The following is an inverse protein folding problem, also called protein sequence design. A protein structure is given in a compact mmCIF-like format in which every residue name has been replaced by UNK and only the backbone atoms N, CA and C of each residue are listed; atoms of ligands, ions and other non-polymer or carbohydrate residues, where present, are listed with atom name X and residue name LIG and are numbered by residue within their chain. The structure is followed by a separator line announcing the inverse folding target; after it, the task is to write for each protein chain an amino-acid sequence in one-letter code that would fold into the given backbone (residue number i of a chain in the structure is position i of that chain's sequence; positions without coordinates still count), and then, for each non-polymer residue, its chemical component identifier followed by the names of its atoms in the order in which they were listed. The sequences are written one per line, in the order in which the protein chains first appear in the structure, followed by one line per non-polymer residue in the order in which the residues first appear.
data_IF_810214219333
#
_entry.id   IF_810214219333
#
_cell.length_a   1.000
_cell.length_b   1.000
_cell.length_c   1.000
_cell.angle_alpha   90.00
_cell.angle_beta   90.00
_cell.angle_gamma   90.00
#
_symmetry.space_group_name_H-M   'P 1'
#
loop_
_entity.id
_entity.type
_entity.pdbx_description
1 polymer ?
#
# COMPACT_ATOMS: atom_id res chain seq x y z
N UNK A 1 15.60 -20.32 6.66
CA UNK A 1 16.53 -20.48 7.73
C UNK A 1 17.12 -19.16 8.72
N UNK A 2 16.68 -18.75 9.35
CA UNK A 2 17.18 -17.23 9.92
C UNK A 2 18.44 -17.62 10.38
N UNK A 3 19.47 -16.68 9.78
CA UNK A 3 21.15 -16.98 10.75
C UNK A 3 20.76 -16.52 11.71
N UNK A 4 21.25 -17.37 13.05
CA UNK A 4 21.82 -16.78 14.21
C UNK A 4 22.80 -16.38 14.02
N UNK A 5 22.31 -14.86 14.03
CA UNK A 5 24.16 -13.66 14.20
C UNK A 5 24.49 -14.42 15.57
N UNK A 6 26.11 -14.88 15.78
CA UNK A 6 26.59 -15.12 16.28
C UNK A 6 26.71 -13.88 17.59
N UNK A 7 25.98 -13.92 18.45
CA UNK A 7 26.14 -12.75 19.38
C UNK A 7 28.15 -12.60 19.82
N UNK A 8 28.76 -11.41 19.58
CA UNK A 8 30.14 -11.48 19.88
C UNK A 8 30.51 -11.45 21.42
N UNK A 9 31.22 -12.14 21.53
CA UNK A 9 31.55 -13.52 22.26
C UNK A 9 32.50 -12.71 23.28
N UNK A 10 32.86 -11.55 23.43
CA UNK A 10 32.78 -10.21 23.93
C UNK A 10 32.10 -9.22 24.61
N UNK A 11 30.76 -9.33 24.16
CA UNK A 11 29.71 -8.36 24.59
C UNK A 11 28.82 -9.08 25.59
N UNK A 12 28.18 -8.08 26.55
CA UNK A 12 27.41 -8.44 27.60
C UNK A 12 26.31 -8.71 27.24
N UNK A 13 25.31 -9.88 27.44
CA UNK A 13 24.02 -10.09 26.88
C UNK A 13 23.36 -9.47 27.12
N UNK A 14 23.10 -8.51 28.47
CA UNK A 14 21.90 -7.62 28.46
C UNK A 14 22.56 -6.21 29.10
N UNK A 15 22.89 -5.29 27.95
CA UNK A 15 23.62 -4.41 28.57
C UNK A 15 22.20 -3.26 28.29
N UNK A 16 22.40 -2.12 28.91
CA UNK A 16 21.51 -0.90 29.19
C UNK A 16 21.45 -0.60 27.64
N UNK A 17 22.71 -0.32 26.94
CA UNK A 17 22.62 0.10 25.73
C UNK A 17 22.58 -0.63 24.25
N UNK A 18 21.63 -0.94 23.93
CA UNK A 18 21.29 -2.15 23.33
C UNK A 18 21.91 -1.61 21.57
N UNK A 19 21.56 -0.34 21.11
CA UNK A 19 21.80 0.17 19.97
C UNK A 19 22.84 1.31 20.25
N UNK A 20 23.56 1.67 19.20
CA UNK A 20 24.32 2.54 18.97
C UNK A 20 24.14 3.62 17.72
N UNK A 21 23.98 4.82 17.55
CA UNK A 21 23.84 5.49 16.16
C UNK A 21 25.28 6.22 16.10
N UNK A 22 26.00 5.07 15.08
CA UNK A 22 27.26 5.51 14.33
C UNK A 22 27.42 6.87 13.73
N UNK A 23 27.93 8.06 14.10
CA UNK A 23 27.57 9.26 13.65
C UNK A 23 28.41 10.17 13.13
N UNK A 24 29.49 8.97 11.85
CA UNK A 24 30.37 8.87 10.83
C UNK A 24 29.82 8.39 9.82
N UNK A 25 28.94 7.74 10.06
CA UNK A 25 28.05 6.91 8.86
C UNK A 25 25.93 6.92 8.52
N UNK A 26 26.04 7.45 9.76
CA UNK A 26 24.55 7.94 10.52
C UNK A 26 23.37 6.45 10.28
N UNK A 27 24.52 5.09 10.41
CA UNK A 27 23.80 3.93 10.65
C UNK A 27 23.88 3.84 12.17
N UNK A 28 22.59 3.00 12.30
CA UNK A 28 22.40 2.38 13.84
C UNK A 28 23.15 1.26 13.76
N UNK A 29 23.74 0.39 14.47
CA UNK A 29 24.92 -0.61 14.91
C UNK A 29 23.99 -1.81 16.73
N UNK A 30 23.98 -2.97 16.55
CA UNK A 30 23.71 -3.78 17.19
C UNK A 30 25.31 -3.38 18.34
N UNK A 31 25.00 -3.21 19.90
CA UNK A 31 26.23 -3.19 20.35
C UNK A 31 26.91 -4.56 20.21
N UNK A 32 27.02 -5.56 19.92
CA UNK A 32 27.77 -6.80 20.17
C UNK A 32 28.44 -6.79 18.84
N UNK A 33 27.62 -6.05 17.28
CA UNK A 33 28.48 -6.66 16.19
C UNK A 33 29.71 -5.04 16.43
N UNK A 34 29.19 -3.61 16.61
CA UNK A 34 30.22 -2.93 17.21
C UNK A 34 31.03 -3.65 17.83
N UNK A 35 31.23 -4.08 18.93
CA UNK A 35 32.07 -4.61 19.82
C UNK A 35 33.05 -6.19 19.19
N UNK A 36 32.42 -6.58 18.19
CA UNK A 36 32.91 -8.06 17.95
C UNK A 36 33.22 -8.72 18.50
N UNK A 37 34.05 -10.15 17.82
CA UNK A 37 34.81 -11.05 18.36
C UNK A 37 36.57 -11.18 18.50
N UNK A 38 36.61 -9.81 18.54
CA UNK A 38 38.13 -9.79 18.62
C UNK A 38 38.38 -8.67 19.80
N UNK A 39 39.27 -9.58 21.08
CA UNK A 39 39.45 -8.56 22.53
C UNK A 39 40.42 -7.86 22.07
N UNK A 40 41.87 -7.68 21.21
CA UNK A 40 42.23 -6.73 20.87
C UNK A 40 41.81 -5.38 20.18
N UNK A 41 41.36 -5.92 19.65
CA UNK A 41 39.80 -4.48 18.19
C UNK A 41 38.98 -4.13 19.53
N UNK A 42 38.46 -4.75 20.38
CA UNK A 42 37.53 -4.37 21.50
C UNK A 42 38.40 -3.27 22.49
N UNK A 43 39.37 -3.49 22.30
CA UNK A 43 40.47 -2.63 23.44
C UNK A 43 41.06 -1.12 22.78
N UNK A 44 41.63 -1.25 20.88
CA UNK A 44 41.44 -0.30 20.90
C UNK A 44 40.43 0.56 20.73
N UNK A 45 39.06 0.16 20.24
CA UNK A 45 37.93 0.55 20.08
C UNK A 45 37.59 1.40 21.43
N UNK A 46 37.56 0.72 21.81
CA UNK A 46 38.06 1.82 23.72
C UNK A 46 38.75 2.82 24.04
N UNK A 47 39.54 2.56 23.83
CA UNK A 47 40.77 3.79 23.70
C UNK A 47 40.29 4.86 22.54
N UNK A 48 39.97 4.78 21.41
CA UNK A 48 39.50 5.49 20.23
C UNK A 48 38.22 6.38 20.55
N UNK A 49 37.23 5.29 20.93
CA UNK A 49 36.15 6.17 21.85
C UNK A 49 36.28 7.37 22.41
N UNK A 50 36.99 7.01 23.77
CA UNK A 50 37.81 7.98 24.34
C UNK A 50 38.23 9.65 23.93
N UNK A 51 38.98 9.41 23.06
CA UNK A 51 39.68 9.99 22.09
C UNK A 51 38.68 10.93 21.58
N UNK A 52 37.95 10.43 21.11
CA UNK A 52 36.89 11.10 20.04
C UNK A 52 35.97 12.06 21.13
N UNK A 53 35.72 11.45 22.05
CA UNK A 53 34.92 12.56 22.89
C UNK A 53 35.70 13.45 23.69
N UNK A 54 37.14 13.43 24.02
CA UNK A 54 38.33 14.18 24.49
C UNK A 54 38.14 16.02 23.30
N UNK A 55 38.04 14.88 21.82
CA UNK A 55 37.92 15.99 20.41
C UNK A 55 36.80 16.61 20.39
N UNK A 56 35.65 16.17 20.99
CA UNK A 56 34.46 16.76 21.26
C UNK A 56 33.47 16.23 19.57
N UNK A 57 34.05 15.07 19.28
CA UNK A 57 33.55 14.40 17.76
C UNK A 57 33.28 13.11 18.30
N UNK A 58 32.46 13.06 19.51
CA UNK A 58 31.80 11.00 19.69
C UNK A 58 31.50 10.35 18.60
N UNK A 59 32.52 9.48 18.33
CA UNK A 59 31.42 8.50 17.00
C UNK A 59 30.23 7.60 16.87
N UNK A 60 30.19 7.51 18.35
CA UNK A 60 28.82 6.68 18.96
C UNK A 60 28.12 7.48 19.73
N UNK A 61 26.47 7.47 19.62
CA UNK A 61 25.93 8.02 20.41
C UNK A 61 24.86 7.06 20.75
N UNK A 62 24.04 7.09 22.04
CA UNK A 62 22.48 6.35 22.23
C UNK A 62 21.78 6.97 21.27
N UNK A 63 21.25 6.42 20.31
CA UNK A 63 20.25 6.86 19.63
C UNK A 63 18.36 7.26 20.49
N UNK A 64 18.22 6.83 21.36
CA UNK A 64 17.48 7.47 21.89
C UNK A 64 17.46 8.53 22.75
N UNK A 65 18.53 9.24 23.78
CA UNK A 65 19.06 10.81 24.13
C UNK A 65 20.20 10.98 23.17
N UNK A 66 20.49 11.16 22.47
CA UNK A 66 22.11 11.33 21.52
C UNK A 66 23.16 11.52 22.47
N UNK A 67 23.11 11.31 23.50
CA UNK A 67 24.24 11.45 24.49
C UNK A 67 25.38 10.31 23.57
N UNK A 68 26.74 11.06 24.10
CA UNK A 68 27.64 10.14 23.57
C UNK A 68 28.02 9.10 24.53
N UNK A 69 28.35 7.92 24.27
CA UNK A 69 28.55 6.53 24.44
C UNK A 69 30.03 5.92 24.53
N UNK A 70 30.54 5.36 25.33
CA UNK A 70 32.18 5.13 25.79
C UNK A 70 31.91 3.37 26.06
N UNK A 71 33.07 2.89 25.55
CA UNK A 71 33.16 1.12 26.05
C UNK A 71 33.57 0.86 27.11
N UNK A 72 33.06 0.18 28.21
CA UNK A 72 33.56 -0.34 29.66
C UNK A 72 33.92 -1.83 29.91
N UNK A 73 34.25 -2.28 30.25
CA UNK A 73 34.96 -3.66 30.82
C UNK A 73 34.36 -4.14 31.60
N UNK A 74 33.73 -4.72 31.85
CA UNK A 74 33.91 -6.06 33.04
C UNK A 74 34.99 -6.93 33.55
N UNK A 75 35.28 -6.61 34.84
CA UNK A 75 36.95 -7.29 35.24
C UNK A 75 36.88 -9.22 34.71
N UNK A 76 35.38 -9.59 35.10
CA UNK A 76 34.95 -10.67 35.27
C UNK A 76 34.66 -11.22 33.52
N UNK A 77 35.04 -12.26 32.85
CA UNK A 77 34.98 -12.63 32.29
C UNK A 77 35.20 -11.73 30.57
N UNK A 78 36.15 -11.22 30.88
CA UNK A 78 36.47 -9.80 29.49
C UNK A 78 35.33 -9.46 28.60
N UNK A 79 34.09 -9.34 29.21
CA UNK A 79 32.69 -8.66 28.57
C UNK A 79 33.28 -7.06 28.83
N UNK A 80 32.43 -6.75 27.81
CA UNK A 80 32.40 -5.29 27.22
C UNK A 80 30.68 -4.78 27.20
N UNK A 81 30.76 -3.54 27.43
CA UNK A 81 29.41 -2.77 27.15
C UNK A 81 29.46 -1.34 26.89
N UNK A 82 28.69 -0.68 26.52
CA UNK A 82 28.81 0.45 26.28
C UNK A 82 27.36 1.58 27.30
N UNK A 83 27.90 2.45 28.17
CA UNK A 83 27.47 2.85 28.70
C UNK A 83 27.82 4.70 28.57
N UNK A 84 26.56 5.43 28.42
CA UNK A 84 26.48 7.22 28.57
C UNK A 84 27.39 8.00 29.58
N UNK A 85 27.95 8.74 28.42
CA UNK A 85 28.90 9.38 28.96
C UNK A 85 28.59 10.90 30.28
N UNK A 86 27.02 10.77 30.34
CA UNK A 86 26.23 11.52 31.26
C UNK A 86 25.43 10.51 32.27
N UNK A 87 24.91 10.13 32.96
CA UNK A 87 23.67 9.69 33.13
C UNK A 87 23.52 10.64 34.34
N UNK A 88 22.73 10.87 33.73
CA UNK A 88 21.22 12.29 34.35
C UNK A 88 20.26 11.48 34.38
N UNK A 89 19.90 10.39 34.44
CA UNK A 89 18.13 10.07 34.23
C UNK A 89 17.26 10.65 33.65
N UNK A 90 18.25 11.08 32.21
CA UNK A 90 17.26 11.55 30.78
C UNK A 90 17.04 10.62 29.97
N UNK A 91 18.02 9.29 29.88
CA UNK A 91 17.86 8.33 28.71
C UNK A 91 16.87 7.42 29.16
N UNK A 92 15.58 7.27 28.41
CA UNK A 92 14.63 6.12 28.31
C UNK A 92 15.24 5.08 28.63
N UNK A 93 16.18 4.54 27.94
CA UNK A 93 16.93 3.06 27.65
C UNK A 93 17.10 2.63 29.58
N UNK A 94 17.93 3.51 30.31
CA UNK A 94 18.07 3.19 31.52
C UNK A 94 16.99 3.49 32.36
N UNK A 95 16.16 4.65 32.18
CA UNK A 95 14.85 4.69 32.93
C UNK A 95 13.45 3.91 32.66
N UNK A 96 13.73 2.78 31.91
CA UNK A 96 12.39 2.17 32.04
C UNK A 96 11.20 1.90 33.84
N UNK A 97 10.52 2.26 32.40
CA UNK A 97 8.93 2.07 33.79
C UNK A 97 9.02 3.36 34.97
N UNK A 98 9.78 4.56 34.93
CA UNK A 98 9.70 5.09 35.74
C UNK A 98 9.01 6.33 35.12
N UNK A 99 9.54 6.95 34.22
CA UNK A 99 8.67 8.11 33.29
C UNK A 99 7.74 7.78 32.57
N UNK A 100 6.54 8.91 32.84
CA UNK A 100 5.62 8.97 31.97
C UNK A 100 6.10 9.37 30.37
N UNK A 101 5.43 8.89 29.14
CA UNK A 101 6.07 9.38 27.66
C UNK A 101 6.09 10.42 27.29
N UNK A 102 5.23 11.57 28.03
CA UNK A 102 5.14 12.88 27.95
C UNK A 102 6.50 13.40 28.48
N UNK A 103 6.77 13.05 29.99
CA UNK A 103 8.57 13.60 30.88
C UNK A 103 9.55 12.75 29.68
N UNK A 104 9.35 11.98 29.32
CA UNK A 104 10.15 11.66 28.34
C UNK A 104 10.67 12.38 27.12
N UNK A 105 9.60 12.95 26.61
CA UNK A 105 9.23 14.00 25.42
C UNK A 105 9.86 15.45 25.88
N UNK A 106 9.26 15.74 27.10
CA UNK A 106 9.58 17.03 27.18
C UNK A 106 11.32 16.92 27.73
N UNK A 107 12.03 16.29 28.35
CA UNK A 107 13.14 16.02 28.59
C UNK A 107 14.08 16.08 27.26
N UNK A 108 13.48 15.08 26.19
CA UNK A 108 14.14 15.02 25.01
C UNK A 108 14.30 16.57 24.34
N UNK A 109 13.44 17.51 24.50
CA UNK A 109 13.55 19.08 24.01
C UNK A 109 14.49 19.71 24.59
N UNK A 110 14.70 19.65 25.98
CA UNK A 110 15.31 20.74 26.75
C UNK A 110 16.36 20.44 27.25
N UNK A 111 17.03 19.80 25.82
CA UNK A 111 18.71 20.06 26.13
C UNK A 111 19.52 19.05 26.20
N UNK A 112 19.08 18.10 24.80
CA UNK A 112 19.66 16.95 24.18
C UNK A 112 21.35 18.37 23.35
N UNK A 113 22.15 18.46 23.78
CA UNK A 113 23.17 18.92 22.37
C UNK A 113 23.14 18.25 21.09
N UNK A 114 22.71 18.89 20.36
CA UNK A 114 22.96 18.43 19.11
C UNK A 114 24.16 17.36 18.43
N UNK A 115 23.89 16.62 17.93
CA UNK A 115 25.12 15.57 17.50
C UNK A 115 25.86 16.58 16.58
N UNK A 116 27.20 16.14 16.19
CA UNK A 116 28.17 17.47 15.36
C UNK A 116 27.37 16.35 14.03
N UNK A 117 27.32 15.32 13.29
CA UNK A 117 26.49 15.06 12.17
C UNK A 117 24.94 16.00 11.85
N UNK A 118 24.60 16.10 13.18
CA UNK A 118 22.98 16.91 12.58
C UNK A 118 23.47 18.58 11.92
N UNK A 119 24.33 18.68 12.60
CA UNK A 119 24.97 20.50 12.54
C UNK A 119 25.28 20.36 11.42
N UNK A 120 26.05 19.07 10.85
CA UNK A 120 26.75 18.60 9.40
C UNK A 120 25.76 18.66 8.48
N UNK A 121 24.96 18.05 8.40
CA UNK A 121 23.39 17.89 7.97
C UNK A 121 22.99 19.11 7.80
N UNK A 122 22.64 20.13 8.73
CA UNK A 122 22.01 21.33 8.38
C UNK A 122 22.60 21.87 7.37
N UNK A 123 23.87 22.30 7.48
CA UNK A 123 25.01 23.22 6.75
C UNK A 123 24.83 22.27 5.59
N UNK A 124 25.30 21.56 5.31
CA UNK A 124 25.23 20.67 3.80
C UNK A 124 23.56 20.55 2.93
N UNK A 125 22.77 20.51 3.77
CA UNK A 125 21.35 20.79 2.80
C UNK A 125 21.32 22.54 2.54
N UNK A 126 21.63 23.00 3.96
CA UNK A 126 21.83 24.66 3.53
C UNK A 126 22.29 25.17 2.44
N UNK A 127 23.57 25.00 2.04
CA UNK A 127 24.80 24.57 1.01
C UNK A 127 24.03 24.33 -0.81
N UNK A 128 23.47 23.55 -0.05
CA UNK A 128 23.01 22.44 -1.57
C UNK A 128 21.83 23.57 -1.70
N UNK A 129 20.54 23.97 -1.16
CA UNK A 129 19.46 24.72 -1.59
C UNK A 129 20.51 26.49 -1.73
N UNK A 130 20.95 26.22 -1.41
CA UNK A 130 21.10 27.84 -1.34
C UNK A 130 21.86 28.09 -3.09
N UNK A 131 22.87 27.07 -3.88
CA UNK A 131 23.41 27.35 -4.89
C UNK A 131 22.59 26.48 -5.94
N UNK A 132 21.42 26.30 -5.71
CA UNK A 132 20.19 25.72 -6.31
C UNK A 132 19.08 26.91 -6.35
N UNK A 133 19.19 27.47 -7.79
CA UNK A 133 18.58 29.04 -7.76
C UNK A 133 16.83 28.89 -7.76
N UNK A 134 16.12 27.88 -8.12
CA UNK A 134 14.86 27.52 -7.58
C UNK A 134 14.57 27.62 -6.47
N UNK A 135 15.57 27.51 -5.25
CA UNK A 135 15.57 27.58 -3.64
C UNK A 135 15.82 29.16 -3.53
N UNK A 136 14.67 29.72 -2.53
CA UNK A 136 15.05 31.15 -2.01
C UNK A 136 14.61 31.01 -0.87
N UNK A 137 14.60 31.93 0.11
CA UNK A 137 14.54 32.31 1.44
C UNK A 137 15.14 30.96 2.43
N UNK A 138 16.17 30.73 2.21
CA UNK A 138 17.31 29.50 3.06
C UNK A 138 17.40 30.18 4.46
N UNK A 139 16.90 29.29 5.07
CA UNK A 139 16.92 29.54 6.79
C UNK A 139 17.15 29.03 7.63
N UNK A 140 18.55 28.49 8.26
CA UNK A 140 18.88 27.61 8.90
C UNK A 140 17.94 27.89 10.45
N UNK A 141 17.75 26.54 10.94
CA UNK A 141 16.60 26.56 12.16
C UNK A 141 15.71 28.26 12.63
N UNK A 142 15.49 28.80 11.59
CA UNK A 142 14.66 29.98 11.29
C UNK A 142 12.90 29.26 12.11
N UNK A 143 12.72 30.49 12.92
CA UNK A 143 11.64 30.09 13.33
C UNK A 143 9.70 30.39 11.59
N UNK A 144 9.50 29.41 11.57
CA UNK A 144 8.18 29.78 10.89
C UNK A 144 6.60 29.68 11.73
N UNK A 145 6.38 30.80 11.68
CA UNK A 145 5.16 31.34 12.57
C UNK A 145 3.89 30.77 11.02
N UNK A 146 3.42 30.16 12.05
CA UNK A 146 1.55 30.01 11.02
C UNK A 146 0.93 31.12 10.95
N UNK A 147 0.44 31.02 9.32
CA UNK A 147 -0.47 32.65 9.08
C UNK A 147 -1.79 32.04 9.23
N UNK A 148 -1.91 30.78 9.77
CA UNK A 148 -3.50 30.59 10.02
C UNK A 148 -3.89 30.48 11.66
N UNK A 149 -2.87 29.39 12.38
CA UNK A 149 -3.04 29.22 13.94
C UNK A 149 -2.28 30.12 14.74
N UNK A 150 -1.33 30.80 14.53
CA UNK A 150 -0.15 31.58 15.29
C UNK A 150 0.82 30.53 15.89
N UNK A 151 0.57 29.48 15.74
CA UNK A 151 1.62 28.79 16.37
C UNK A 151 2.88 28.97 15.75
N UNK A 152 3.82 28.29 16.27
CA UNK A 152 4.97 28.10 15.44
C UNK A 152 6.06 26.68 15.75
N UNK A 153 6.99 26.28 14.80
CA UNK A 153 7.83 25.36 14.77
C UNK A 153 9.02 26.25 14.01
N UNK A 154 10.32 25.52 14.38
CA UNK A 154 12.02 25.38 14.15
C UNK A 154 12.01 24.16 13.57
N UNK A 155 11.93 24.57 11.81
CA UNK A 155 12.59 23.04 11.10
C UNK A 155 14.15 23.18 10.97
N UNK A 156 14.80 22.02 11.01
CA UNK A 156 16.42 22.27 10.98
C UNK A 156 16.95 23.08 9.59
N UNK A 157 15.85 23.21 8.36
CA UNK A 157 16.35 23.99 7.60
C UNK A 157 15.15 24.22 7.02
N UNK A 158 14.54 25.58 6.67
CA UNK A 158 13.47 25.57 5.53
C UNK A 158 14.04 26.93 4.71
N UNK A 159 13.20 26.29 3.51
CA UNK A 159 13.29 26.88 2.07
C UNK A 159 12.00 27.39 1.42
N UNK A 160 11.92 28.38 0.19
CA UNK A 160 10.78 28.22 -0.80
C UNK A 160 11.35 27.92 -2.10
N UNK A 161 10.86 26.52 -2.79
CA UNK A 161 10.74 26.07 -3.71
C UNK A 161 10.01 26.72 -5.03
N UNK A 162 10.23 27.24 -5.74
CA UNK A 162 9.28 27.69 -7.18
C UNK A 162 7.79 28.43 -6.33
N UNK A 163 8.12 28.67 -4.78
CA UNK A 163 7.04 29.29 -4.51
C UNK A 163 5.99 28.15 -3.34
N UNK A 164 6.47 27.13 -3.32
CA UNK A 164 6.21 26.15 -2.13
C UNK A 164 7.13 26.23 -1.26
N UNK A 165 6.46 26.92 0.19
CA UNK A 165 7.43 26.89 1.39
C UNK A 165 7.71 25.47 1.46
N UNK A 166 9.27 24.95 1.88
CA UNK A 166 9.57 23.39 2.37
C UNK A 166 9.83 23.57 3.83
N UNK A 167 9.63 22.67 4.87
CA UNK A 167 10.44 22.50 6.11
C UNK A 167 11.34 21.52 5.85
N UNK A 168 13.18 21.24 5.78
CA UNK A 168 13.33 19.87 5.91
C UNK A 168 13.64 19.93 6.77
N UNK A 169 13.36 18.54 7.67
CA UNK A 169 13.74 17.80 9.00
C UNK A 169 14.65 16.84 8.83
N UNK A 170 15.74 16.71 9.70
CA UNK A 170 16.76 15.30 9.52
C UNK A 170 16.37 14.92 10.57
N UNK A 171 16.21 13.40 10.30
CA UNK A 171 15.84 12.15 11.40
C UNK A 171 16.87 11.33 11.53
N UNK A 172 17.91 11.31 12.93
CA UNK A 172 18.97 11.21 12.84
C UNK A 172 18.87 9.79 14.21
N UNK A 173 17.66 10.65 15.03
CA UNK A 173 17.24 9.21 16.65
C UNK A 173 15.99 8.88 16.64
N UNK A 174 15.02 8.08 16.93
CA UNK A 174 14.04 7.70 17.57
C UNK A 174 13.61 8.66 17.71
N UNK A 175 11.77 9.55 16.97
CA UNK A 175 10.90 10.32 16.99
C UNK A 175 9.66 9.54 16.91
N UNK A 176 8.84 10.35 18.36
CA UNK A 176 7.97 9.91 18.70
C UNK A 176 6.75 10.17 17.51
N UNK A 177 6.01 9.27 16.86
CA UNK A 177 4.92 9.28 16.33
C UNK A 177 4.16 10.26 16.17
N UNK A 178 3.20 10.70 17.69
CA UNK A 178 2.94 12.21 17.33
C UNK A 178 3.72 13.12 17.77
N UNK A 179 4.78 13.49 17.72
CA UNK A 179 5.58 14.15 17.25
C UNK A 179 5.53 14.47 15.52
N UNK A 180 5.72 13.54 14.94
CA UNK A 180 6.02 13.40 13.61
C UNK A 180 4.54 13.91 13.07
N UNK A 181 3.37 13.64 13.71
CA UNK A 181 1.84 13.55 12.72
C UNK A 181 1.80 15.06 13.47
N UNK A 182 1.92 16.05 14.54
CA UNK A 182 1.88 17.38 14.59
C UNK A 182 2.84 17.99 14.01
N UNK A 183 4.15 17.56 13.60
CA UNK A 183 4.83 18.72 12.68
C UNK A 183 3.97 18.69 11.28
N UNK A 184 4.03 17.19 10.34
CA UNK A 184 2.92 17.14 9.55
C UNK A 184 1.83 17.93 9.00
N UNK A 185 1.00 17.83 10.69
CA UNK A 185 -0.10 18.63 10.86
C UNK A 185 -0.20 20.37 10.82
N UNK A 186 1.34 20.77 11.27
CA UNK A 186 1.38 22.03 11.13
C UNK A 186 1.78 22.35 10.23
N UNK A 187 2.40 21.95 9.35
CA UNK A 187 3.38 22.19 7.65
C UNK A 187 2.06 22.22 6.89
N UNK A 188 0.80 21.23 7.10
CA UNK A 188 0.05 20.72 6.12
C UNK A 188 -0.92 21.93 6.54
N UNK A 189 -1.51 22.60 7.64
CA UNK A 189 -2.41 23.48 7.64
C UNK A 189 -1.91 24.90 7.27
N UNK A 190 -0.18 25.15 7.79
CA UNK A 190 0.05 26.35 7.11
C UNK A 190 0.74 26.58 5.41
N UNK A 191 0.46 26.02 4.75
CA UNK A 191 0.60 25.85 3.25
C UNK A 191 1.80 25.50 3.21
N UNK A 192 2.71 24.54 3.86
CA UNK A 192 3.97 24.29 3.93
C UNK A 192 3.92 22.56 3.03
N UNK A 193 4.86 22.47 3.02
CA UNK A 193 5.19 20.93 2.42
C UNK A 193 6.46 20.72 3.53
N UNK A 194 6.40 19.32 4.47
CA UNK A 194 7.06 18.41 4.81
C UNK A 194 7.95 17.95 5.10
N UNK A 195 9.60 17.58 4.40
CA UNK A 195 10.17 16.95 3.88
C UNK A 195 11.25 16.43 4.38
N UNK A 196 11.34 15.24 5.11
CA UNK A 196 12.33 14.27 5.75
C UNK A 196 13.42 13.89 5.24
N UNK A 197 14.59 14.13 5.73
CA UNK A 197 15.90 13.99 5.67
C UNK A 197 16.84 12.61 6.27
N UNK A 198 17.02 11.93 5.86
CA UNK A 198 17.79 10.95 6.60
C UNK A 198 19.18 11.27 6.58
N UNK A 199 20.12 10.37 7.12
CA UNK A 199 21.97 9.73 7.05
C UNK A 199 22.04 9.41 6.36
N UNK A 200 21.38 7.88 6.64
CA UNK A 200 21.23 6.75 5.80
C UNK A 200 20.07 6.20 5.97
N UNK A 201 19.83 5.10 4.96
CA UNK A 201 18.82 4.39 5.06
C UNK A 201 18.35 3.28 4.65
N UNK A 202 18.80 2.29 5.77
CA UNK A 202 18.82 0.58 4.98
C UNK A 202 17.80 -0.51 5.52
N UNK A 203 17.23 -0.96 5.01
CA UNK A 203 16.40 -2.18 5.16
C UNK A 203 16.89 -3.02 5.91
N UNK A 204 17.77 -3.53 6.38
CA UNK A 204 18.18 -4.68 7.96
C UNK A 204 18.41 -4.11 8.69
N UNK A 205 18.48 -2.45 9.07
CA UNK A 205 18.63 -1.57 10.16
C UNK A 205 17.34 -0.83 10.27
N UNK A 206 16.34 -0.50 9.82
CA UNK A 206 15.32 0.14 10.09
C UNK A 206 14.65 0.46 11.51
N UNK A 207 14.56 1.70 11.28
CA UNK A 207 13.96 2.06 13.40
C UNK A 207 12.73 1.77 12.71
N UNK A 208 11.55 1.93 13.54
CA UNK A 208 9.88 2.23 13.29
C UNK A 208 9.49 3.25 12.96
N UNK A 209 10.71 4.40 13.62
CA UNK A 209 10.59 6.13 12.97
C UNK A 209 10.93 5.98 11.68
N UNK A 210 11.88 5.90 11.12
CA UNK A 210 12.28 5.84 9.74
C UNK A 210 11.11 4.95 8.81
N UNK A 211 10.45 3.71 9.41
CA UNK A 211 9.24 3.22 8.61
C UNK A 211 8.30 3.95 8.46
N UNK A 212 8.18 4.27 9.74
CA UNK A 212 7.12 5.09 9.39
C UNK A 212 7.00 6.50 8.62
N UNK A 213 8.02 7.61 8.84
CA UNK A 213 8.05 7.71 7.59
C UNK A 213 7.99 7.18 6.03
N UNK A 214 8.73 6.43 5.68
CA UNK A 214 8.88 5.98 4.52
C UNK A 214 7.55 5.43 3.94
N UNK A 215 6.73 4.96 5.30
CA UNK A 215 5.67 3.99 4.44
C UNK A 215 4.50 5.58 4.63
N UNK A 216 4.48 6.52 4.68
CA UNK A 216 3.65 7.67 5.10
C UNK A 216 3.95 8.55 3.73
N UNK A 217 5.58 8.51 3.01
CA UNK A 217 5.98 9.02 2.22
C UNK A 217 5.97 8.29 0.66
N UNK A 218 4.99 7.52 0.43
CA UNK A 218 4.60 7.20 -0.69
C UNK A 218 5.85 5.77 -0.72
N UNK A 219 6.29 5.27 0.02
CA UNK A 219 7.37 4.40 -0.07
C UNK A 219 8.48 5.06 -0.73
N UNK A 220 9.35 6.53 0.00
CA UNK A 220 10.54 7.15 -0.23
C UNK A 220 11.23 7.53 0.32
N UNK A 221 12.29 7.21 0.46
CA UNK A 221 13.13 8.10 1.54
C UNK A 221 14.16 8.87 0.95
N UNK A 222 14.52 9.79 1.48
CA UNK A 222 15.50 10.99 0.80
C UNK A 222 17.08 10.81 1.91
N UNK A 223 18.04 10.81 1.55
CA UNK A 223 19.15 10.49 2.20
C UNK A 223 20.59 11.94 1.81
N UNK A 224 20.44 12.38 2.62
CA UNK A 224 22.06 13.38 2.09
C UNK A 224 23.13 13.17 3.00
N UNK A 225 23.60 13.32 2.44
CA UNK A 225 25.32 12.86 2.62
C UNK A 225 26.68 13.83 1.97
N UNK A 226 27.95 13.50 2.41
CA UNK A 226 29.20 14.13 2.16
C UNK A 226 29.29 14.56 0.46
N UNK A 227 28.89 13.25 -0.47
CA UNK A 227 28.96 12.86 -1.52
C UNK A 227 28.09 13.77 -2.50
N UNK A 228 26.55 13.35 -2.03
CA UNK A 228 25.38 14.20 -2.74
C UNK A 228 25.18 15.49 -2.58
N UNK A 229 26.21 16.44 -1.04
CA UNK A 229 26.43 17.51 -1.31
C UNK A 229 27.02 18.09 -2.36
N UNK A 230 28.60 17.25 -2.21
CA UNK A 230 29.22 18.10 -3.38
C UNK A 230 28.90 17.75 -4.42
N UNK A 231 28.19 16.47 -4.94
CA UNK A 231 27.64 16.47 -6.56
C UNK A 231 26.68 17.77 -6.79
N UNK A 232 26.21 18.06 -5.93
CA UNK A 232 24.73 19.07 -5.76
C UNK A 232 25.73 20.83 -5.37
N UNK A 233 26.70 20.77 -4.98
CA UNK A 233 27.29 21.83 -5.36
C UNK A 233 28.26 22.36 -6.65
N UNK A 234 28.60 21.11 -7.23
CA UNK A 234 29.13 20.82 -8.38
C UNK A 234 28.00 21.16 -9.71
N UNK A 235 26.99 20.49 -9.52
CA UNK A 235 25.84 20.78 -10.89
C UNK A 235 25.19 21.89 -10.21
N UNK A 236 25.09 22.22 -9.00
CA UNK A 236 23.97 23.65 -8.95
C UNK A 236 22.80 23.66 -8.97
N UNK A 237 22.59 21.92 -8.52
CA UNK A 237 21.26 21.44 -8.49
C UNK A 237 21.02 20.93 -6.95
N UNK A 238 20.20 20.38 -6.19
CA UNK A 238 19.20 19.70 -5.52
C UNK A 238 19.75 18.83 -5.62
N UNK A 239 20.55 17.41 -5.31
CA UNK A 239 20.79 16.10 -5.41
C UNK A 239 20.39 15.14 -4.34
N UNK A 240 19.64 14.55 -4.52
CA UNK A 240 19.41 13.33 -2.89
C UNK A 240 19.52 11.75 -3.34
N UNK A 241 20.17 11.29 -2.53
CA UNK A 241 19.75 9.71 -2.69
C UNK A 241 18.77 9.33 -2.37
N UNK A 242 17.61 8.97 -3.53
CA UNK A 242 16.38 8.46 -3.50
C UNK A 242 16.18 6.89 -2.94
N UNK A 243 15.43 6.23 -2.05
CA UNK A 243 15.17 4.81 -1.76
C UNK A 243 14.06 4.40 -1.98
N UNK A 244 13.46 3.50 -2.99
CA UNK A 244 11.79 3.20 -2.68
C UNK A 244 11.22 2.15 -3.04
N UNK A 245 10.79 1.87 -2.89
CA UNK A 245 9.49 0.51 -3.01
C UNK A 245 8.72 0.33 -4.32
N UNK A 246 8.24 -0.67 -4.88
CA UNK A 246 8.14 -0.44 -6.23
C UNK A 246 6.93 -2.21 -5.93
N UNK A 247 5.99 -2.14 -6.42
CA UNK A 247 5.03 -2.91 -6.25
C UNK A 247 4.87 -4.20 -6.83
N UNK A 248 5.13 -5.36 -6.32
CA UNK A 248 4.83 -6.42 -7.31
C UNK A 248 3.31 -6.87 -7.66
N UNK A 249 3.58 -7.65 -8.46
CA UNK A 249 1.64 -8.18 -9.25
C UNK A 249 1.25 -9.42 -7.95
N UNK A 250 0.48 -8.65 -7.39
CA UNK A 250 -0.01 -9.71 -5.88
C UNK A 250 0.05 -8.80 -5.05
N UNK A 251 0.14 -7.59 -4.85
CA UNK A 251 0.42 -6.80 -3.56
C UNK A 251 1.77 -6.70 -2.80
N UNK A 252 2.80 -7.23 -3.03
CA UNK A 252 3.86 -7.36 -2.67
C UNK A 252 4.96 -6.10 -3.06
N UNK A 253 6.12 -6.37 -2.39
CA UNK A 253 6.87 -5.64 -2.67
C UNK A 253 8.52 -6.39 -3.25
N UNK A 254 9.11 -5.80 -4.68
CA UNK A 254 10.29 -6.62 -4.97
C UNK A 254 11.72 -5.72 -4.59
N UNK A 255 11.65 -5.83 -3.37
CA UNK A 255 13.03 -5.09 -2.73
C UNK A 255 13.06 -3.48 -2.82
N UNK A 256 13.76 -3.40 -2.31
CA UNK A 256 14.06 -1.04 -2.82
C UNK A 256 15.07 -1.03 -4.05
N UNK A 257 14.66 -0.09 -4.58
CA UNK A 257 15.35 0.58 -5.70
C UNK A 257 16.72 1.58 -4.86
N UNK A 258 17.17 2.46 -5.47
CA UNK A 258 18.35 3.56 -4.90
C UNK A 258 18.79 3.92 -6.03
N UNK A 259 18.32 5.34 -5.96
CA UNK A 259 19.43 6.44 -7.34
C UNK A 259 19.44 7.61 -6.84
N UNK A 260 20.56 8.60 -7.42
CA UNK A 260 20.35 9.80 -7.02
C UNK A 260 19.10 10.41 -8.39
N UNK A 261 18.90 11.58 -7.30
CA UNK A 261 17.64 12.40 -7.86
C UNK A 261 17.95 13.68 -7.85
N UNK A 262 17.86 14.34 -8.60
CA UNK A 262 17.30 16.05 -8.52
C UNK A 262 16.23 16.53 -7.63
N UNK A 263 15.90 17.10 -6.78
CA UNK A 263 15.05 17.72 -5.91
C UNK A 263 13.41 17.93 -6.54
N UNK A 264 13.84 18.84 -8.00
CA UNK A 264 12.91 19.45 -8.86
C UNK A 264 12.31 18.20 -9.84
N UNK A 265 12.71 16.94 -9.72
CA UNK A 265 11.96 15.78 -10.29
C UNK A 265 11.00 15.09 -9.24
N UNK A 266 11.18 15.60 -8.27
CA UNK A 266 10.27 14.85 -7.39
C UNK A 266 8.84 15.40 -7.45
N UNK A 267 7.89 14.89 -7.36
CA UNK A 267 6.38 15.12 -7.02
C UNK A 267 6.09 15.91 -5.48
N UNK A 268 5.71 17.08 -5.49
CA UNK A 268 5.03 17.35 -4.23
C UNK A 268 4.14 17.50 -3.82
N UNK A 269 4.00 16.87 -3.02
CA UNK A 269 2.24 16.66 -2.72
C UNK A 269 1.84 17.39 -1.09
N UNK A 270 2.01 18.70 -1.28
CA UNK A 270 1.16 19.60 -0.07
C UNK A 270 0.19 19.02 0.61
N UNK A 271 -1.16 18.49 0.10
CA UNK A 271 -1.80 18.03 0.82
C UNK A 271 -1.97 16.94 1.64
N UNK A 272 -1.43 15.73 0.74
CA UNK A 272 -0.71 14.40 1.47
C UNK A 272 0.29 14.58 2.50
N UNK A 273 0.85 15.79 1.96
CA UNK A 273 2.41 16.58 3.14
C UNK A 273 3.51 15.03 2.46
N UNK A 274 3.91 14.72 1.25
CA UNK A 274 4.51 13.32 0.81
C UNK A 274 5.21 14.14 -0.30
N UNK A 275 6.29 14.08 -0.05
CA UNK A 275 7.32 13.85 -1.76
C UNK A 275 8.02 12.80 -1.87
N UNK A 276 7.77 12.71 -3.21
CA UNK A 276 8.23 11.01 -3.99
C UNK A 276 8.72 11.29 -5.13
N UNK A 277 9.77 10.69 -5.54
CA UNK A 277 10.66 10.30 -7.22
C UNK A 277 9.33 9.10 -7.54
N UNK A 278 9.38 8.09 -7.22
CA UNK A 278 8.61 6.85 -7.67
C UNK A 278 7.16 6.84 -6.69
N UNK A 279 5.96 7.17 -7.81
CA UNK A 279 4.60 6.82 -7.53
C UNK A 279 4.44 5.33 -6.90
N UNK A 280 4.40 5.01 -6.07
CA UNK A 280 4.21 3.50 -5.27
C UNK A 280 2.72 3.39 -5.60
N UNK A 281 1.65 3.77 -4.83
CA UNK A 281 0.43 4.16 -4.86
C UNK A 281 -0.05 4.24 -6.19
N UNK A 282 0.21 5.05 -7.08
CA UNK A 282 -0.50 4.96 -8.45
C UNK A 282 0.00 3.59 -9.26
N UNK A 283 1.49 2.71 -9.18
CA UNK A 283 1.92 1.66 -9.84
C UNK A 283 1.20 0.80 -9.55
N UNK A 284 0.77 0.73 -7.71
CA UNK A 284 0.17 -0.33 -7.61
C UNK A 284 -1.39 -0.42 -7.63
N UNK A 285 -2.00 0.77 -7.86
CA UNK A 285 -3.55 0.63 -8.50
C UNK A 285 -3.78 0.45 -9.44
N UNK A 286 -2.40 0.83 -10.72
CA UNK A 286 -2.15 0.44 -11.79
C UNK A 286 -2.35 -0.82 -11.90
N UNK A 287 -1.01 -1.79 -11.56
CA UNK A 287 -1.41 -3.01 -11.41
C UNK A 287 -2.91 -4.34 -10.98
N UNK A 288 -3.16 -3.26 -10.12
CA UNK A 288 -4.51 -4.07 -9.51
C UNK A 288 -5.78 -3.84 -10.34
N UNK A 289 -5.61 -2.43 -11.59
CA UNK A 289 -6.87 -2.18 -12.47
C UNK A 289 -6.27 -3.20 -13.45
N UNK A 290 -5.11 -3.94 -13.85
CA UNK A 290 -4.53 -4.28 -14.79
C UNK A 290 -4.93 -5.80 -14.70
N UNK A 291 -4.52 -6.15 -13.62
CA UNK A 291 -5.15 -7.67 -13.38
C UNK A 291 -6.74 -7.97 -13.00
N UNK A 292 -7.68 -6.86 -12.89
CA UNK A 292 -8.79 -7.15 -12.54
C UNK A 292 -8.93 -6.87 -13.83
N UNK A 293 -8.89 -6.41 -14.91
CA UNK A 293 -9.54 -6.29 -16.38
C UNK A 293 -8.67 -7.74 -17.01
N UNK A 294 -7.61 -8.45 -16.81
CA UNK A 294 -7.08 -9.43 -17.13
C UNK A 294 -8.26 -10.68 -17.28
N UNK A 295 -8.86 -10.61 -15.46
CA UNK A 295 -9.65 -11.69 -15.48
C UNK A 295 -11.38 -11.59 -15.48
N UNK A 296 -11.45 -9.91 -15.81
CA UNK A 296 -12.90 -9.60 -16.69
C UNK A 296 -12.48 -10.45 -18.10
N UNK A 297 -11.41 -10.25 -18.66
CA UNK A 297 -11.09 -10.60 -20.10
C UNK A 297 -11.16 -11.80 -20.00
N UNK A 298 -10.93 -12.74 -19.25
CA UNK A 298 -11.31 -14.32 -19.42
C UNK A 298 -12.14 -14.72 -19.17
N UNK A 299 -12.65 -14.10 -18.30
CA UNK A 299 -14.11 -14.33 -17.80
C UNK A 299 -15.20 -13.96 -19.47
N UNK A 300 -14.97 -13.39 -20.03
CA UNK A 300 -15.49 -12.54 -21.14
C UNK A 300 -15.47 -13.99 -21.83
N UNK A 301 -14.39 -14.04 -22.10
CA UNK A 301 -13.55 -15.25 -23.45
C UNK A 301 -14.37 -16.31 -22.90
N UNK A 302 -14.40 -16.94 -21.83
CA UNK A 302 -14.91 -18.35 -21.48
C UNK A 302 -16.70 -18.15 -21.53
N UNK A 303 -17.34 -16.88 -21.28
CA UNK A 303 -18.92 -16.67 -21.48
C UNK A 303 -18.83 -16.98 -23.04
N UNK A 304 -17.92 -15.83 -24.30
CA UNK A 304 -18.24 -16.18 -25.44
C UNK A 304 -18.13 -17.69 -25.41
N UNK A 305 -17.25 -18.59 -25.31
CA UNK A 305 -17.24 -19.80 -26.06
C UNK A 305 -17.94 -20.73 -25.20
N UNK A 306 -18.55 -20.45 -23.83
CA UNK A 306 -20.03 -21.00 -23.43
C UNK A 306 -20.86 -20.64 -24.30
N UNK A 307 -20.89 -19.78 -24.72
CA UNK A 307 -21.99 -19.49 -25.59
C UNK A 307 -22.06 -20.17 -26.77
N UNK A 308 -21.44 -19.54 -27.65
CA UNK A 308 -20.80 -20.44 -28.99
C UNK A 308 -21.17 -21.81 -28.59
N UNK A 309 -20.35 -22.55 -28.11
CA UNK A 309 -21.14 -23.99 -27.99
C UNK A 309 -22.05 -24.31 -27.82
N UNK A 310 -23.05 -23.95 -26.43
CA UNK A 310 -24.59 -24.31 -26.24
C UNK A 310 -25.70 -23.57 -27.76
N UNK A 311 -25.01 -22.76 -27.96
CA UNK A 311 -26.28 -22.43 -29.34
C UNK A 311 -26.17 -23.67 -30.74
N UNK A 312 -24.34 -23.95 -30.52
CA UNK A 312 -24.39 -24.94 -31.40
C UNK A 312 -25.14 -26.33 -31.20
N UNK A 313 -24.89 -26.95 -29.81
CA UNK A 313 -25.15 -27.45 -29.54
C UNK A 313 -26.54 -28.23 -29.90
N UNK A 314 -27.55 -26.69 -29.36
CA UNK A 314 -29.49 -26.86 -29.32
C UNK A 314 -29.54 -26.72 -30.29
N UNK A 315 -28.84 -26.14 -31.31
CA UNK A 315 -29.29 -26.08 -33.04
C UNK A 315 -28.62 -27.54 -34.17
N UNK A 316 -27.59 -28.15 -33.30
CA UNK A 316 -27.48 -29.38 -34.39
C UNK A 316 -27.99 -30.65 -33.42
N UNK A 317 -28.34 -30.19 -32.38
CA UNK A 317 -28.66 -31.57 -31.73
C UNK A 317 -27.58 -32.63 -31.46
N UNK A 318 -26.27 -32.37 -31.19
CA UNK A 318 -25.15 -32.86 -31.05
C UNK A 318 -24.49 -32.57 -29.81
N UNK A 319 -24.16 -33.52 -29.08
CA UNK A 319 -23.54 -33.77 -27.72
C UNK A 319 -22.08 -33.61 -27.97
N UNK A 320 -21.48 -32.53 -28.23
CA UNK A 320 -19.99 -32.30 -28.22
C UNK A 320 -19.32 -32.69 -26.24
N UNK A 321 -19.57 -33.73 -25.92
CA UNK A 321 -18.79 -34.06 -24.69
C UNK A 321 -17.08 -33.52 -24.24
N UNK A 322 -16.32 -33.84 -25.06
CA UNK A 322 -15.32 -33.48 -25.23
C UNK A 322 -14.71 -31.24 -24.92
N UNK A 323 -15.88 -30.56 -25.52
CA UNK A 323 -15.74 -29.54 -25.48
C UNK A 323 -16.54 -29.21 -23.74
N UNK A 324 -17.57 -29.90 -23.42
CA UNK A 324 -18.00 -29.68 -22.88
C UNK A 324 -17.27 -30.17 -21.53
N UNK A 325 -16.31 -30.90 -21.13
CA UNK A 325 -15.43 -31.15 -20.38
C UNK A 325 -14.38 -30.17 -20.13
N UNK A 326 -13.96 -29.36 -21.07
CA UNK A 326 -13.22 -28.65 -21.20
C UNK A 326 -13.54 -27.17 -20.53
N UNK A 327 -14.81 -26.83 -21.10
CA UNK A 327 -15.96 -26.09 -20.04
C UNK A 327 -15.97 -25.62 -19.35
N UNK A 328 -16.60 -26.72 -18.83
CA UNK A 328 -16.61 -27.08 -17.00
C UNK A 328 -15.55 -27.27 -16.17
N UNK A 329 -14.38 -27.72 -16.58
CA UNK A 329 -12.85 -27.41 -16.21
C UNK A 329 -12.94 -25.63 -15.49
N UNK A 330 -13.15 -25.01 -16.91
CA UNK A 330 -12.50 -24.00 -16.32
C UNK A 330 -13.66 -23.23 -15.91
N UNK A 331 -15.14 -23.34 -16.14
CA UNK A 331 -16.15 -22.91 -15.20
C UNK A 331 -15.82 -23.39 -13.72
N UNK A 332 -15.44 -24.61 -13.27
CA UNK A 332 -14.86 -24.72 -11.89
C UNK A 332 -13.78 -23.98 -11.40
N UNK A 333 -12.54 -23.79 -12.22
CA UNK A 333 -11.81 -22.23 -12.21
C UNK A 333 -12.27 -21.40 -11.64
N UNK A 334 -13.39 -20.94 -12.68
CA UNK A 334 -14.11 -19.33 -11.69
C UNK A 334 -14.72 -19.65 -10.79
N UNK A 335 -15.07 -20.95 -10.19
CA UNK A 335 -15.85 -20.74 -8.81
C UNK A 335 -17.23 -20.72 -9.42
N UNK A 336 -17.67 -21.38 -10.36
CA UNK A 336 -18.66 -21.63 -11.21
C UNK A 336 -19.37 -23.12 -11.02
N UNK A 337 -19.91 -23.83 -9.73
CA UNK A 337 -20.65 -24.67 -9.49
C UNK A 337 -22.05 -25.72 -10.89
N UNK A 338 -21.68 -25.92 -11.55
CA UNK A 338 -22.76 -26.83 -12.66
C UNK A 338 -21.94 -28.32 -12.79
N UNK A 339 -23.17 -29.54 -13.01
CA UNK A 339 -23.04 -30.90 -13.13
C UNK A 339 -22.00 -31.42 -14.05
N UNK A 340 -21.47 -32.06 -14.30
CA UNK A 340 -20.38 -32.53 -15.21
C UNK A 340 -21.24 -33.33 -16.31
N UNK A 341 -22.30 -33.82 -16.03
CA UNK A 341 -23.19 -33.97 -17.08
C UNK A 341 -24.12 -33.33 -17.96
N UNK A 342 -23.91 -33.15 -18.89
CA UNK A 342 -24.67 -31.81 -19.86
C UNK A 342 -26.13 -32.53 -19.79
N UNK A 343 -26.55 -33.33 -19.60
CA UNK A 343 -27.71 -33.39 -19.41
C UNK A 343 -28.59 -33.08 -18.45
N UNK A 344 -27.99 -32.37 -17.69
CA UNK A 344 -28.13 -31.85 -15.82
C UNK A 344 -27.94 -30.45 -16.24
N UNK A 345 -27.82 -29.91 -17.30
CA UNK A 345 -27.93 -28.33 -17.81
C UNK A 345 -29.47 -27.92 -17.86
N UNK A 346 -29.83 -26.39 -17.41
CA UNK A 346 -30.60 -26.42 -17.49
C UNK A 346 -31.63 -25.59 -18.90
N UNK A 347 -31.20 -26.54 -19.99
CA UNK A 347 -31.81 -26.46 -21.20
C UNK A 347 -32.63 -25.39 -21.53
N UNK A 348 -33.49 -25.58 -20.83
CA UNK A 348 -35.30 -24.67 -20.91
C UNK A 348 -34.97 -23.20 -20.52
N UNK A 349 -33.81 -23.42 -19.25
CA UNK A 349 -34.12 -21.49 -19.02
C UNK A 349 -32.87 -20.86 -19.88
N UNK A 350 -31.80 -21.72 -19.92
CA UNK A 350 -30.59 -21.26 -20.76
C UNK A 350 -31.14 -20.50 -22.37
N UNK A 351 -32.36 -21.94 -22.94
CA UNK A 351 -32.42 -21.28 -24.19
C UNK A 351 -33.15 -20.09 -24.18
N UNK A 352 -34.02 -19.95 -23.10
CA UNK A 352 -35.22 -18.63 -23.19
C UNK A 352 -33.75 -17.86 -22.82
N UNK A 353 -32.99 -17.71 -21.77
CA UNK A 353 -32.09 -16.31 -21.76
C UNK A 353 -31.25 -16.08 -22.65
N UNK A 354 -30.74 -17.07 -23.89
CA UNK A 354 -29.99 -16.80 -24.97
C UNK A 354 -30.99 -16.19 -26.14
N UNK A 355 -32.77 -16.79 -25.82
CA UNK A 355 -33.59 -16.19 -26.71
C UNK A 355 -33.87 -14.59 -26.43
N UNK A 356 -33.74 -14.57 -25.53
CA UNK A 356 -34.02 -12.97 -24.99
C UNK A 356 -32.90 -11.95 -25.34
N UNK A 357 -31.48 -12.19 -25.29
CA UNK A 357 -29.78 -12.22 -25.43
C UNK A 357 -30.01 -11.60 -26.95
N UNK A 358 -30.52 -12.73 -27.48
CA UNK A 358 -30.62 -12.44 -29.11
C UNK A 358 -31.83 -11.84 -30.03
N UNK A 359 -33.00 -11.33 -28.91
CA UNK A 359 -34.49 -11.10 -29.42
C UNK A 359 -34.62 -12.30 -30.86
N UNK A 360 -34.17 -13.19 -30.54
CA UNK A 360 -34.74 -14.64 -31.81
C UNK A 360 -34.64 -15.55 -30.55
N UNK A 361 -35.33 -16.78 -31.38
CA UNK A 361 -35.90 -18.30 -30.70
C UNK A 361 -34.90 -18.44 -30.72
N UNK A 362 -33.67 -19.70 -29.55
CA UNK A 362 -32.56 -20.43 -29.71
C UNK A 362 -33.13 -22.15 -29.01
N UNK A 363 -32.68 -22.44 -29.37
CA UNK A 363 -32.85 -24.30 -29.39
C UNK A 363 -34.08 -24.52 -28.96
N UNK A 364 -35.24 -24.06 -29.60
CA UNK A 364 -36.66 -24.48 -29.79
C UNK A 364 -37.19 -23.95 -31.49
N UNK A 365 -38.40 -24.99 -31.87
CA UNK A 365 -39.19 -24.92 -32.68
C UNK A 365 -39.79 -24.27 -32.76
N UNK A 366 -39.64 -22.56 -32.41
CA UNK A 366 -40.76 -21.82 -32.11
C UNK A 366 -40.73 -20.46 -33.28
N UNK A 367 -42.19 -20.41 -34.08
CA UNK A 367 -41.82 -19.12 -34.97
C UNK A 367 -42.00 -17.95 -34.75
N UNK A 368 -42.02 -17.66 -33.68
CA UNK A 368 -41.85 -16.52 -32.49
C UNK A 368 -41.30 -15.74 -30.92
N UNK A 369 -41.25 -14.74 -31.13
CA UNK A 369 -40.40 -14.39 -29.67
C UNK A 369 -41.48 -14.87 -28.90
N UNK A 370 -42.51 -14.43 -28.69
CA UNK A 370 -43.84 -14.65 -27.96
C UNK A 370 -43.81 -16.07 -27.00
N UNK A 371 -43.73 -16.95 -28.28
CA UNK A 371 -43.95 -18.05 -27.59
C UNK A 371 -43.62 -18.75 -26.60
N UNK A 372 -41.97 -18.20 -26.89
CA UNK A 372 -40.84 -18.75 -24.96
C UNK A 372 -41.26 -18.11 -24.20
N UNK A 373 -42.31 -17.05 -24.23
CA UNK A 373 -43.19 -15.96 -22.89
C UNK A 373 -44.01 -17.31 -22.24
N UNK A 374 -45.10 -17.81 -23.59
CA UNK A 374 -46.01 -18.60 -23.04
C UNK A 374 -45.27 -19.77 -22.69
N UNK A 375 -44.09 -20.44 -23.02
CA UNK A 375 -43.58 -21.80 -22.68
C UNK A 375 -43.10 -21.92 -21.03
N UNK A 376 -42.78 -21.03 -21.07
CA UNK A 376 -41.81 -20.59 -19.61
C UNK A 376 -43.16 -20.72 -18.53
N UNK A 377 -43.91 -20.41 -18.55
CA UNK A 377 -44.83 -20.56 -17.50
C UNK A 377 -45.33 -21.52 -17.28
N UNK A 378 -45.62 -22.55 -17.97
CA UNK A 378 -46.40 -24.07 -17.76
C UNK A 378 -44.97 -24.75 -17.05
N UNK A 379 -44.06 -24.27 -18.21
CA UNK A 379 -42.89 -26.12 -17.67
C UNK A 379 -42.11 -25.29 -16.96
N UNK A 380 -41.50 -24.33 -16.67
CA UNK A 380 -40.72 -23.45 -16.36
C UNK A 380 -40.73 -22.43 -15.02
N UNK A 381 -42.48 -22.25 -13.93
CA UNK A 381 -41.89 -21.34 -13.48
C UNK A 381 -41.54 -20.83 -12.62
N UNK A 382 -41.35 -21.78 -11.74
CA UNK A 382 -39.71 -21.13 -10.61
C UNK A 382 -38.59 -20.51 -11.58
N UNK A 383 -38.51 -20.81 -12.83
CA UNK A 383 -37.72 -19.20 -13.32
C UNK A 383 -37.75 -18.63 -14.55
N UNK A 384 -38.99 -17.71 -14.10
CA UNK A 384 -39.71 -16.88 -14.25
C UNK A 384 -39.13 -15.60 -14.02
N UNK A 385 -38.12 -15.80 -12.92
CA UNK A 385 -37.60 -14.52 -12.15
C UNK A 385 -36.37 -14.07 -13.23
N UNK A 386 -35.90 -15.06 -13.55
CA UNK A 386 -34.55 -14.92 -14.40
C UNK A 386 -35.07 -14.39 -15.98
N UNK A 387 -36.34 -15.18 -16.28
CA UNK A 387 -36.62 -14.77 -17.58
C UNK A 387 -37.09 -12.90 -17.58
N UNK A 388 -38.04 -12.72 -16.45
CA UNK A 388 -38.06 -11.08 -16.62
C UNK A 388 -36.86 -10.08 -16.22
N UNK A 389 -35.91 -11.00 -15.17
CA UNK A 389 -34.58 -10.05 -15.50
C UNK A 389 -33.93 -10.24 -16.90
N UNK A 390 -33.61 -11.05 -17.60
CA UNK A 390 -33.17 -11.21 -19.17
C UNK A 390 -34.15 -10.22 -19.84
N UNK A 391 -35.44 -9.99 -20.01
CA UNK A 391 -36.31 -8.73 -20.16
C UNK A 391 -35.88 -7.36 -20.42
N UNK A 392 -35.79 -7.32 -18.85
CA UNK A 392 -35.36 -5.87 -18.13
C UNK A 392 -33.70 -5.64 -18.97
N UNK A 393 -32.64 -6.40 -18.50
CA UNK A 393 -31.26 -6.47 -18.96
C UNK A 393 -31.22 -6.09 -20.61
N UNK A 394 -31.66 -7.04 -21.48
CA UNK A 394 -31.85 -6.89 -22.71
C UNK A 394 -32.96 -5.69 -23.56
N UNK A 395 -33.36 -5.36 -23.14
CA UNK A 395 -34.59 -4.52 -23.50
C UNK A 395 -35.33 -5.19 -24.42
N UNK A 396 -36.24 -6.54 -24.34
CA UNK A 396 -37.19 -7.34 -24.83
C UNK A 396 -38.56 -7.17 -24.36
N UNK A 397 -38.59 -6.09 -23.81
CA UNK A 397 -39.98 -6.16 -22.49
C UNK A 397 -41.49 -5.82 -23.92
N UNK A 398 -40.92 -4.72 -24.84
CA UNK A 398 -41.29 -4.17 -25.99
C UNK A 398 -41.85 -5.12 -27.07
N UNK A 399 -40.61 -6.25 -27.74
CA UNK A 399 -40.59 -6.85 -28.25
C UNK A 399 -41.93 -7.67 -27.61
N UNK A 400 -42.10 -8.48 -26.78
CA UNK A 400 -42.66 -9.54 -26.24
C UNK A 400 -44.16 -8.71 -26.76
N UNK A 401 -44.40 -7.51 -25.80
CA UNK A 401 -45.84 -6.49 -25.81
C UNK A 401 -45.81 -6.20 -28.00
N UNK A 402 -44.98 -5.78 -28.29
CA UNK A 402 -45.27 -6.13 -30.15
C UNK A 402 -46.12 -7.28 -30.72
N UNK A 403 -45.39 -8.68 -30.22
CA UNK A 403 -46.25 -9.89 -30.45
C UNK A 403 -47.78 -10.48 -29.82
N UNK A 404 -47.42 -9.44 -28.83
CA UNK A 404 -49.14 -10.03 -28.14
C UNK A 404 -50.24 -9.55 -28.71
N UNK A 405 -50.41 -9.60 -29.76
CA UNK A 405 -51.38 -9.37 -30.62
C UNK A 405 -52.85 -9.60 -30.21
N UNK A 406 -52.67 -10.29 -29.16
CA UNK A 406 -54.00 -11.18 -28.38
C UNK A 406 -54.34 -10.92 -27.06
N UNK A 407 -53.34 -9.99 -26.62
CA UNK A 407 -53.74 -9.93 -25.13
C UNK A 407 -53.16 -11.08 -24.40
N UNK A 408 -52.67 -12.42 -24.93
CA UNK A 408 -53.16 -13.37 -23.86
C UNK A 408 -51.90 -13.60 -22.86
N UNK A 409 -50.66 -12.81 -23.29
CA UNK A 409 -49.96 -12.67 -22.73
C UNK A 409 -49.77 -11.98 -21.20
N UNK A 410 -50.23 -10.31 -21.83
CA UNK A 410 -50.12 -9.72 -21.10
C UNK A 410 -51.45 -9.70 -19.89
N UNK A 411 -52.70 -10.37 -20.00
CA UNK A 411 -53.71 -10.99 -19.18
C UNK A 411 -52.76 -12.53 -17.91
N UNK A 412 -51.76 -13.47 -18.79
CA UNK A 412 -50.90 -13.90 -17.82
C UNK A 412 -49.95 -12.99 -17.22
N UNK A 413 -49.55 -12.21 -17.57
CA UNK A 413 -48.54 -11.51 -16.41
C UNK A 413 -49.06 -11.12 -15.07
N UNK A 414 -50.69 -10.57 -15.39
CA UNK A 414 -51.18 -9.45 -14.26
C UNK A 414 -51.29 -10.77 -13.49
N UNK A 415 -52.03 -12.06 -13.80
CA UNK A 415 -52.48 -13.26 -12.70
C UNK A 415 -51.01 -13.73 -12.13
N UNK A 416 -49.85 -13.75 -13.10
CA UNK A 416 -48.71 -14.12 -12.20
C UNK A 416 -48.53 -13.62 -10.88
N UNK A 417 -48.67 -11.58 -11.55
CA UNK A 417 -48.47 -10.68 -10.71
C UNK A 417 -49.33 -11.15 -9.53
N UNK A 418 -50.43 -10.99 -9.51
CA UNK A 418 -51.79 -11.71 -8.64
C UNK A 418 -50.91 -12.75 -7.17
N UNK A 419 -51.21 -14.13 -8.30
CA UNK A 419 -50.65 -14.89 -7.13
C UNK A 419 -48.51 -15.49 -6.29
N UNK A 420 -48.44 -14.14 -6.84
CA UNK A 420 -46.98 -14.06 -6.58
C UNK A 420 -47.24 -13.18 -4.98
N UNK A 421 -47.85 -12.09 -5.35
CA UNK A 421 -48.32 -11.34 -3.96
C UNK A 421 -48.94 -12.13 -3.12
N UNK A 422 -49.81 -13.30 -3.67
CA UNK A 422 -50.72 -14.06 -2.61
C UNK A 422 -50.01 -15.06 -1.87
N UNK A 423 -48.66 -15.04 -2.31
CA UNK A 423 -47.47 -16.10 -1.93
C UNK A 423 -47.76 -17.43 -2.17
N UNK A 424 -48.14 -17.65 -3.39
CA UNK A 424 -48.11 -19.27 -4.32
C UNK A 424 -46.61 -19.81 -4.35
N UNK A 425 -46.63 -20.52 -3.53
CA UNK A 425 -45.36 -21.08 -3.92
C UNK A 425 -45.02 -21.94 -5.24
N UNK A 426 -45.74 -21.98 -6.11
CA UNK A 426 -45.65 -22.30 -7.39
C UNK A 426 -44.58 -21.29 -8.22
N UNK A 427 -44.73 -20.09 -8.08
CA UNK A 427 -43.62 -19.31 -8.16
C UNK A 427 -42.65 -18.86 -7.41
N UNK A 428 -42.28 -19.49 -6.17
CA UNK A 428 -40.93 -19.43 -5.34
C UNK A 428 -39.76 -19.43 -6.33
N UNK A 429 -39.04 -18.25 -6.42
CA UNK A 429 -37.65 -18.82 -7.34
C UNK A 429 -36.40 -20.12 -6.84
N UNK A 430 -36.30 -20.47 -7.77
CA UNK A 430 -35.67 -21.49 -7.75
C UNK A 430 -34.36 -20.66 -8.20
N UNK A 431 -33.11 -21.08 -7.01
CA UNK A 431 -31.84 -20.60 -7.12
C UNK A 431 -30.74 -21.36 -7.57
N UNK A 432 -31.28 -22.71 -7.82
CA UNK A 432 -30.28 -24.16 -7.89
C UNK A 432 -29.41 -23.49 -9.08
N UNK A 433 -29.66 -22.66 -9.90
CA UNK A 433 -28.74 -22.73 -11.06
C UNK A 433 -27.57 -20.88 -10.77
N UNK A 434 -28.23 -20.34 -9.83
CA UNK A 434 -27.63 -19.24 -9.89
C UNK A 434 -26.37 -18.65 -10.15
N UNK A 435 -25.03 -19.58 -9.30
CA UNK A 435 -23.95 -19.23 -9.99
C UNK A 435 -23.81 -19.66 -11.14
N UNK A 436 -24.15 -20.45 -11.97
CA UNK A 436 -24.25 -20.37 -13.46
C UNK A 436 -24.93 -19.70 -14.13
N UNK A 437 -25.85 -19.02 -13.82
CA UNK A 437 -26.09 -18.02 -14.49
C UNK A 437 -25.80 -16.58 -14.45
N UNK A 438 -25.45 -15.93 -13.05
CA UNK A 438 -24.55 -15.25 -12.80
C UNK A 438 -23.36 -15.09 -13.11
N UNK A 439 -22.68 -16.21 -13.59
CA UNK A 439 -21.76 -16.24 -14.64
C UNK A 439 -21.69 -15.74 -16.06
N UNK A 440 -22.66 -16.98 -16.44
CA UNK A 440 -23.24 -16.63 -17.98
C UNK A 440 -23.31 -15.31 -18.27
N UNK A 441 -24.44 -14.85 -17.32
CA UNK A 441 -25.18 -13.48 -17.84
C UNK A 441 -25.55 -12.92 -16.72
N UNK A 442 -24.11 -11.86 -16.44
CA UNK A 442 -23.53 -10.89 -15.97
C UNK A 442 -24.78 -9.82 -15.76
N UNK A 443 -25.16 -9.77 -16.61
CA UNK A 443 -26.12 -8.28 -17.52
C UNK A 443 -27.34 -8.36 -16.26
N UNK A 444 -28.11 -9.85 -15.94
CA UNK A 444 -28.91 -9.69 -15.40
C UNK A 444 -28.86 -9.33 -13.63
N UNK A 445 -27.55 -9.01 -13.14
CA UNK A 445 -27.09 -8.56 -11.84
C UNK A 445 -26.86 -7.30 -11.95
N UNK A 446 -26.20 -6.75 -12.91
CA UNK A 446 -25.43 -5.37 -12.98
C UNK A 446 -26.83 -4.25 -12.80
N UNK A 447 -28.27 -4.44 -12.96
CA UNK A 447 -29.29 -3.39 -12.61
C UNK A 447 -29.99 -3.42 -11.63
N UNK A 448 -29.61 -4.03 -10.09
CA UNK A 448 -30.15 -4.54 -9.31
C UNK A 448 -29.86 -3.05 -7.91
N UNK A 449 -29.57 -2.16 -8.28
CA UNK A 449 -29.53 -0.95 -7.30
C UNK A 449 -30.35 0.24 -8.00
N UNK A 450 -31.51 -0.31 -8.88
CA UNK A 450 -32.64 1.36 -9.45
C UNK A 450 -33.76 0.52 -8.96
#
# INVERSE_FOLDING_TARGET
MAQQQTLGVFAVDHPEVVELLDLATGETAHHATVIGDDYERALQLRMQLQTDIKRERPRYVCPMCMTPVYLVSRPEGRKFFFRHLLEDGRCSAVTRGLLSQDEINARKYNGVKESWLHLEMKAWIASCLQVDSRFSDVVVEGRWTGAFSGEWRRPDVRAVFEGIPVAFEIQLSTTYINVIAQRREFYRREGGLLFWVFASFNLDARRLTQDDVFYNNNRNAFVVNQRTRDESLQSRRFLLDCVWAEPTPGGGVDGLRRDQVAFDSLTLDQTNQRAYHFDFDGARNRLELEARAQVLARQKLLRDEFEAWFINMVSTKELDSQTWAQLHRRLADEGVSVSEYIGMLPKGLLNALYSTKHGRVVGWDFSSFIQIAHYIEPGHRKYIHYFRRALAAFGRAEQIRAEDHSGKWAAKVAEYKARIRLGDTAFSPDTTHDPLIRFVFPELYSGALA
#
